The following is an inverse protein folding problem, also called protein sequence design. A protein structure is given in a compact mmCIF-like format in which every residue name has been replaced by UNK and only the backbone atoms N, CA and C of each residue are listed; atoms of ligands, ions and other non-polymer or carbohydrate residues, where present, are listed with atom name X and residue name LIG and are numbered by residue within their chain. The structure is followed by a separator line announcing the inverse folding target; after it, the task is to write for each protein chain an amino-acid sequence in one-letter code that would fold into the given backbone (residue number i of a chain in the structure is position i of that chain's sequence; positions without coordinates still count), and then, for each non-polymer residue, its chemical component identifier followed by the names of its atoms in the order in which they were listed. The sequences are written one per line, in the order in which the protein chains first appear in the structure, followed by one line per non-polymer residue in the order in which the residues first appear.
data_IF_293086044387
#
_entry.id   IF_293086044387
#
_cell.length_a   1.000
_cell.length_b   1.000
_cell.length_c   1.000
_cell.angle_alpha   90.00
_cell.angle_beta   90.00
_cell.angle_gamma   90.00
#
_symmetry.space_group_name_H-M   'P 1'
#
loop_
_entity.id
_entity.type
_entity.pdbx_description
1 polymer ?
#
# COMPACT_ATOMS: atom_id res chain seq x y z
N UNK A 1 -0.85 13.72 49.41
CA UNK A 1 -1.80 14.55 48.60
C UNK A 1 -1.15 14.00 46.56
N UNK A 2 -2.05 12.89 46.30
CA UNK A 2 -1.67 12.31 45.22
C UNK A 2 -1.70 13.59 43.98
N UNK A 3 -0.54 13.83 43.02
CA UNK A 3 -0.58 14.73 41.54
C UNK A 3 -1.89 13.45 40.64
N UNK A 4 -2.98 13.98 40.18
CA UNK A 4 -3.32 13.47 39.28
C UNK A 4 -2.94 13.84 38.02
N UNK A 5 -2.16 12.93 37.17
CA UNK A 5 -1.59 13.75 35.58
C UNK A 5 -3.04 13.27 34.91
N UNK A 6 -3.72 14.37 34.40
CA UNK A 6 -4.50 14.91 33.41
C UNK A 6 -3.59 14.86 32.39
N UNK A 7 -3.60 13.51 31.30
CA UNK A 7 -3.40 13.62 29.81
C UNK A 7 -4.65 14.11 28.72
N UNK A 8 -4.15 15.04 27.91
CA UNK A 8 -5.03 16.01 27.10
C UNK A 8 -6.47 14.79 26.79
N UNK A 9 -7.53 16.06 26.36
CA UNK A 9 -8.41 15.72 25.75
C UNK A 9 -8.38 16.71 24.55
N UNK A 10 -7.46 15.99 23.20
CA UNK A 10 -7.37 16.98 21.91
C UNK A 10 -7.06 15.72 20.93
N UNK A 11 -7.49 15.10 20.47
CA UNK A 11 -7.11 14.24 19.10
C UNK A 11 -8.67 14.09 18.25
N UNK A 12 -9.10 15.40 18.01
CA UNK A 12 -10.13 15.05 16.66
C UNK A 12 -9.98 13.90 15.71
N UNK A 13 -10.95 13.06 16.06
CA UNK A 13 -11.29 12.20 14.94
C UNK A 13 -10.28 11.90 13.87
N UNK A 14 -9.17 11.03 14.07
CA UNK A 14 -8.34 10.06 13.49
C UNK A 14 -9.51 9.14 12.65
N UNK A 15 -9.96 8.77 11.22
CA UNK A 15 -10.18 7.72 11.02
C UNK A 15 -9.78 6.43 12.02
N UNK A 16 -10.82 5.36 12.40
CA UNK A 16 -10.20 4.43 13.00
C UNK A 16 -9.47 3.80 12.02
N UNK A 17 -8.84 2.87 12.13
CA UNK A 17 -7.63 2.49 11.06
C UNK A 17 -8.44 1.30 10.97
N UNK A 18 -9.41 0.50 11.85
CA UNK A 18 -9.99 -0.48 12.19
C UNK A 18 -10.70 -1.07 10.81
N UNK A 19 -11.60 0.34 10.07
CA UNK A 19 -12.78 0.24 9.34
C UNK A 19 -12.00 0.28 7.99
N UNK A 20 -10.63 1.03 7.32
CA UNK A 20 -10.59 1.44 6.06
C UNK A 20 -9.42 0.18 5.76
N UNK A 21 -8.64 -1.30 7.01
CA UNK A 21 -8.49 -1.96 6.64
C UNK A 21 -8.88 -3.01 5.98
N UNK A 22 -10.68 -3.05 6.04
CA UNK A 22 -11.10 -4.05 5.04
C UNK A 22 -11.11 -3.91 3.54
N UNK A 23 -10.64 -2.84 3.01
CA UNK A 23 -10.36 -2.44 1.54
C UNK A 23 -8.82 -2.66 1.22
N UNK A 24 -8.37 -2.83 2.36
CA UNK A 24 -6.46 -2.92 1.87
C UNK A 24 -6.14 -4.14 1.86
N UNK A 25 -5.82 -3.80 0.22
CA UNK A 25 -4.95 -5.16 -0.23
C UNK A 25 -3.64 -5.66 -0.15
N UNK A 26 -2.78 -6.89 0.00
CA UNK A 26 -1.78 -6.86 0.39
C UNK A 26 -1.13 -6.70 -1.30
N UNK A 27 -0.13 -5.92 -1.52
CA UNK A 27 0.66 -6.03 -2.44
C UNK A 27 1.10 -7.23 -3.07
N UNK A 28 1.66 -7.88 -2.51
CA UNK A 28 2.07 -9.66 -2.54
C UNK A 28 0.55 -10.13 -2.96
N UNK A 29 -0.41 -9.65 -2.89
CA UNK A 29 -1.33 -10.75 -3.30
C UNK A 29 -2.42 -9.94 -5.02
N UNK A 30 -2.16 -8.61 -4.92
CA UNK A 30 -2.36 -8.12 -6.33
C UNK A 30 -1.67 -8.89 -7.27
N UNK A 31 -0.36 -8.91 -7.13
CA UNK A 31 0.52 -9.36 -8.15
C UNK A 31 -0.37 -10.71 -8.85
N UNK A 32 -0.44 -11.97 -7.39
CA UNK A 32 -0.56 -12.97 -7.65
C UNK A 32 -2.02 -13.04 -8.25
N UNK A 33 -3.08 -12.54 -7.68
CA UNK A 33 -4.34 -12.14 -8.54
C UNK A 33 -4.41 -11.92 -10.20
N UNK A 34 -3.45 -11.10 -10.51
CA UNK A 34 -3.82 -10.53 -11.83
C UNK A 34 -2.65 -11.51 -12.98
N UNK A 35 -2.21 -12.96 -12.42
CA UNK A 35 -1.40 -13.52 -12.75
C UNK A 35 0.00 -13.56 -13.51
N UNK A 36 0.15 -12.53 -12.86
CA UNK A 36 1.93 -12.13 -13.01
C UNK A 36 3.21 -12.26 -12.26
N UNK A 37 1.98 -13.01 -10.94
CA UNK A 37 3.26 -13.51 -9.82
C UNK A 37 3.88 -12.17 -8.95
N UNK A 38 3.97 -12.64 -7.59
CA UNK A 38 4.51 -11.44 -6.35
C UNK A 38 5.55 -10.80 -7.34
N UNK A 39 6.92 -11.89 -7.22
CA UNK A 39 8.50 -11.17 -7.60
C UNK A 39 8.41 -10.12 -8.78
N UNK A 40 7.43 -10.86 -9.61
CA UNK A 40 7.67 -10.22 -11.08
C UNK A 40 6.72 -8.51 -10.99
N UNK A 41 5.62 -8.71 -10.17
CA UNK A 41 4.94 -7.50 -9.92
C UNK A 41 5.64 -6.39 -9.65
N UNK A 42 6.17 -7.35 -8.00
CA UNK A 42 7.09 -5.86 -7.30
C UNK A 42 8.21 -5.28 -7.94
N UNK A 43 8.97 -6.14 -8.82
CA UNK A 43 9.64 -5.64 -9.91
C UNK A 43 9.70 -4.44 -10.80
N UNK A 44 8.00 -4.96 -11.03
CA UNK A 44 7.70 -3.54 -12.22
C UNK A 44 7.16 -2.42 -11.55
N UNK A 45 6.63 -2.73 -9.83
CA UNK A 45 6.24 -1.37 -9.23
C UNK A 45 7.16 -0.95 -9.08
N UNK A 46 8.53 -1.61 -8.52
CA UNK A 46 9.80 -0.55 -8.57
C UNK A 46 10.08 -0.06 -9.68
N UNK A 47 10.04 -0.77 -11.11
CA UNK A 47 10.40 -0.11 -12.01
C UNK A 47 9.65 0.80 -12.80
N UNK A 48 8.08 1.48 -12.35
CA UNK A 48 7.31 2.22 -12.43
C UNK A 48 7.61 3.26 -11.20
N UNK A 49 8.64 3.64 -10.49
CA UNK A 49 9.00 4.21 -9.52
C UNK A 49 7.70 4.19 -8.58
N UNK A 50 6.56 3.25 -8.04
CA UNK A 50 5.66 3.00 -7.44
C UNK A 50 6.24 2.93 -5.49
N UNK A 51 7.68 1.91 -5.96
CA UNK A 51 7.98 1.16 -5.01
C UNK A 51 9.66 1.72 -4.90
N UNK A 52 10.28 1.98 -3.70
CA UNK A 52 11.84 2.34 -3.39
C UNK A 52 12.24 0.79 -3.90
N UNK A 53 14.16 1.03 -3.97
CA UNK A 53 14.68 -0.33 -3.84
C UNK A 53 14.58 -0.88 -3.11
N UNK A 54 14.26 -0.63 -1.63
CA UNK A 54 13.79 -1.15 -0.89
C UNK A 54 12.60 -1.91 -0.06
N UNK A 55 11.86 -1.90 -1.04
CA UNK A 55 9.80 -2.02 -1.21
C UNK A 55 8.62 -1.77 -0.42
N UNK A 56 9.49 -0.31 0.31
CA UNK A 56 8.46 0.24 0.62
C UNK A 56 8.22 1.10 -0.26
N UNK A 57 6.46 2.05 -0.36
CA UNK A 57 6.04 2.75 -0.97
C UNK A 57 6.55 3.83 -1.01
N UNK A 58 6.71 4.58 -2.59
CA UNK A 58 7.48 5.86 -2.60
C UNK A 58 6.72 7.16 -2.08
N UNK A 59 6.96 8.19 -2.03
CA UNK A 59 6.56 9.35 -1.13
C UNK A 59 4.93 9.73 -1.93
N UNK A 60 5.32 9.89 -3.12
CA UNK A 60 3.95 10.09 -4.23
C UNK A 60 3.20 9.18 -4.07
N UNK A 61 3.07 7.87 -3.91
CA UNK A 61 2.80 6.83 -3.57
C UNK A 61 1.53 7.17 -2.08
N UNK A 62 2.71 7.32 -1.53
CA UNK A 62 1.90 7.39 0.04
C UNK A 62 0.95 9.20 0.29
N UNK A 63 1.40 10.45 -0.46
CA UNK A 63 0.90 11.10 -0.20
C UNK A 63 -0.14 11.10 -1.26
N UNK A 64 -0.38 10.40 -2.28
CA UNK A 64 -1.95 10.53 -2.82
C UNK A 64 -2.58 9.20 -2.40
N UNK A 65 -2.05 8.55 -1.36
CA UNK A 65 -3.26 7.57 -0.40
C UNK A 65 -3.37 6.31 -1.26
N UNK A 66 -2.42 6.16 -2.03
CA UNK A 66 -2.49 4.91 -2.96
C UNK A 66 -1.89 3.67 -2.56
N UNK A 67 -0.79 3.72 -1.01
CA UNK A 67 0.02 2.85 -0.61
C UNK A 67 0.33 3.32 0.77
N UNK A 68 0.09 2.39 1.56
CA UNK A 68 0.26 2.34 2.64
C UNK A 68 1.15 1.23 3.67
N UNK A 69 2.73 1.42 3.98
CA UNK A 69 3.50 0.17 4.90
C UNK A 69 2.60 0.17 6.86
N UNK A 70 2.42 -1.15 6.58
CA UNK A 70 1.65 -1.76 7.71
C UNK A 70 2.65 -2.61 8.17
N UNK A 71 2.79 -3.22 9.78
CA UNK A 71 3.20 -4.87 10.06
C UNK A 71 2.33 -5.50 9.88
N UNK A 72 2.78 -6.49 9.47
CA UNK A 72 1.97 -7.57 10.08
C UNK A 72 1.73 -8.09 11.18
N UNK A 73 1.32 -9.10 11.35
CA UNK A 73 0.95 -10.10 13.38
C UNK A 73 2.35 -10.99 13.29
N UNK A 74 3.33 -10.83 12.41
CA UNK A 74 4.74 -11.61 12.53
C UNK A 74 5.53 -10.70 12.49
N UNK A 75 4.82 -9.50 12.74
CA UNK A 75 6.01 -7.97 12.78
C UNK A 75 6.62 -7.24 11.50
N UNK A 76 6.70 -8.17 9.82
CA UNK A 76 7.41 -7.88 9.20
C UNK A 76 6.50 -6.77 8.31
N UNK A 77 7.22 -5.78 7.91
CA UNK A 77 6.53 -4.35 6.91
C UNK A 77 6.03 -5.27 5.79
N UNK A 78 4.94 -4.93 5.73
CA UNK A 78 3.93 -5.04 4.48
C UNK A 78 2.98 -4.19 3.56
N UNK A 79 3.47 -3.83 2.59
CA UNK A 79 2.56 -2.94 2.01
C UNK A 79 1.48 -3.13 1.47
N UNK A 80 0.44 -2.72 1.36
CA UNK A 80 -0.57 -2.20 1.22
C UNK A 80 -1.42 -1.44 0.38
N UNK A 81 -2.37 -1.80 -0.88
CA UNK A 81 -2.78 -0.49 -1.60
C UNK A 81 -4.30 -0.31 -0.63
N UNK A 82 -4.45 0.86 -1.14
CA UNK A 82 -6.06 1.21 -0.78
C UNK A 82 -6.59 0.48 -1.98
N UNK A 83 -7.86 0.99 -2.20
CA UNK A 83 -9.09 0.95 -3.18
C UNK A 83 -8.90 1.97 -4.36
N UNK A 84 -8.54 2.78 -4.35
CA UNK A 84 -7.59 4.39 -5.08
C UNK A 84 -6.37 3.44 -5.86
N UNK A 85 -5.71 2.89 -4.80
CA UNK A 85 -4.03 2.45 -5.08
C UNK A 85 -4.46 1.57 -5.98
N UNK A 86 -5.77 0.62 -5.45
CA UNK A 86 -5.33 -0.39 -6.40
C UNK A 86 -6.30 -0.49 -8.06
N UNK A 87 -7.07 0.33 -7.82
CA UNK A 87 -7.27 1.28 -9.09
C UNK A 87 -6.15 1.84 -9.92
N UNK A 88 -5.70 2.81 -9.37
CA UNK A 88 -4.86 3.49 -10.09
C UNK A 88 -3.30 2.27 -10.66
N UNK A 89 -3.11 1.79 -10.09
CA UNK A 89 -1.67 0.31 -10.37
C UNK A 89 -2.33 -0.24 -11.19
N UNK A 90 -3.83 -0.81 -10.95
CA UNK A 90 -4.01 -1.80 -12.24
C UNK A 90 -4.34 -1.44 -13.38
N UNK A 91 -4.70 -0.13 -13.83
CA UNK A 91 -4.76 0.65 -14.70
C UNK A 91 -3.38 0.66 -15.36
N UNK A 92 -2.55 1.15 -15.04
CA UNK A 92 -1.36 1.51 -15.22
C UNK A 92 -0.67 0.05 -15.73
N UNK A 93 -0.93 -0.71 -14.68
CA UNK A 93 -0.22 -2.08 -15.43
C UNK A 93 -0.97 -2.79 -16.61
N UNK A 94 -2.30 -2.85 -16.90
CA UNK A 94 -2.98 -2.76 -17.84
C UNK A 94 -2.87 -1.78 -19.24
N UNK A 95 -2.13 -0.78 -18.96
CA UNK A 95 -1.66 0.37 -20.20
C UNK A 95 0.01 -0.26 -20.49
N UNK A 96 0.19 -0.72 -19.58
CA UNK A 96 2.33 -1.71 -20.01
C UNK A 96 1.87 -3.03 -20.69
N UNK A 97 0.52 -3.33 -20.19
CA UNK A 97 0.39 -5.06 -21.36
C UNK A 97 0.14 -4.40 -22.68
N UNK A 98 -0.76 -3.74 -22.72
CA UNK A 98 -1.37 -3.04 -23.92
C UNK A 98 -0.21 -2.40 -24.74
N UNK A 99 0.58 -1.66 -24.34
CA UNK A 99 2.17 -1.37 -24.77
C UNK A 99 3.04 -2.07 -24.84
N UNK A 100 2.72 -3.47 -24.62
CA UNK A 100 3.87 -4.61 -24.48
C UNK A 100 5.19 -4.30 -23.88
N UNK A 101 5.14 -3.49 -22.95
CA UNK A 101 6.07 -3.49 -22.15
C UNK A 101 6.23 -4.67 -20.66
N UNK A 102 4.85 -4.64 -20.12
CA UNK A 102 4.87 -6.19 -19.64
C UNK A 102 3.96 -7.27 -20.68
N UNK A 103 4.78 -8.98 -20.30
CA UNK A 103 4.49 -10.23 -20.51
C UNK A 103 3.63 -10.64 -19.75
N UNK A 104 2.37 -11.31 -20.08
CA UNK A 104 1.95 -12.37 -18.84
C UNK A 104 2.83 -13.29 -18.86
#
# INVERSE_FOLDING_TARGET
MANKSEVPKDSADLPSLSEDCDRLRNLSDVGDSLGYGRTRFYQWCRGRGFLTLMNAPSAEMISAGYMVTTLSDNGYSRVYVTEDGFNFVGDAFREDIQKRMVKL
#
